data_IF_536463959995
#
_entry.id   IF_536463959995
#
_cell.length_a   1.000
_cell.length_b   1.000
_cell.length_c   1.000
_cell.angle_alpha   90.00
_cell.angle_beta   90.00
_cell.angle_gamma   90.00
#
_symmetry.space_group_name_H-M   'P 1'
#
loop_
_entity.id
_entity.type
_entity.pdbx_description
1 polymer ?
#
# COMPACT_ATOMS: atom_id res chain seq x y z
N UNK A 1 3.93 -12.17 -9.76
CA UNK A 1 2.55 -11.28 -9.01
C UNK A 1 3.28 -10.47 -8.46
N UNK A 2 2.98 -9.31 -8.25
CA UNK A 2 3.84 -7.81 -6.82
C UNK A 2 2.49 -7.36 -6.45
N UNK A 3 2.83 -7.02 -5.06
CA UNK A 3 1.61 -6.40 -4.39
C UNK A 3 2.53 -5.47 -4.09
N UNK A 4 1.96 -4.38 -4.61
CA UNK A 4 3.14 -2.48 -4.67
C UNK A 4 1.79 -1.86 -3.62
N UNK A 5 0.83 -2.50 -3.01
CA UNK A 5 0.39 -1.56 -2.02
C UNK A 5 0.63 -0.34 -1.10
N UNK A 6 2.08 -0.84 -0.87
CA UNK A 6 2.99 -0.29 0.01
C UNK A 6 3.90 0.57 -0.62
N UNK A 7 4.35 0.17 -1.87
CA UNK A 7 5.06 0.01 -2.83
C UNK A 7 4.92 1.51 -3.65
N UNK A 8 3.52 1.30 -4.62
CA UNK A 8 3.34 2.27 -5.78
C UNK A 8 3.24 3.63 -5.27
N UNK A 9 3.77 4.87 -5.95
CA UNK A 9 3.59 6.37 -5.41
C UNK A 9 4.83 6.65 -4.34
N UNK A 10 5.63 5.64 -4.19
CA UNK A 10 6.63 6.18 -3.14
C UNK A 10 7.89 5.65 -3.57
N UNK A 11 8.36 4.18 -4.32
CA UNK A 11 9.53 3.84 -4.74
C UNK A 11 9.17 3.61 -6.80
N UNK A 12 10.17 3.74 -7.05
CA UNK A 12 10.29 3.26 -8.77
C UNK A 12 10.06 1.62 -8.52
N UNK A 13 8.25 1.08 -9.03
CA UNK A 13 8.41 0.04 -9.38
C UNK A 13 7.81 -0.19 -10.72
N UNK A 14 8.68 -1.21 -11.74
CA UNK A 14 8.27 -1.22 -12.50
C UNK A 14 7.90 -2.60 -13.39
N UNK A 15 7.38 -2.92 -14.09
CA UNK A 15 7.11 -4.53 -14.77
C UNK A 15 8.11 -4.57 -15.26
N UNK A 16 8.94 -3.90 -16.03
CA UNK A 16 10.53 -4.24 -16.53
C UNK A 16 11.14 -5.42 -15.58
N UNK A 17 11.11 -4.41 -14.14
CA UNK A 17 11.94 -5.48 -13.30
C UNK A 17 11.74 -6.75 -13.17
N UNK A 18 10.92 -7.53 -13.93
CA UNK A 18 10.51 -8.74 -14.06
C UNK A 18 9.19 -9.16 -13.37
N UNK A 19 7.95 -7.74 -12.95
CA UNK A 19 6.97 -8.34 -12.88
C UNK A 19 5.96 -8.16 -13.85
N UNK A 20 4.93 -9.48 -13.67
CA UNK A 20 3.92 -9.26 -15.17
C UNK A 20 2.86 -9.03 -14.21
N UNK A 21 2.46 -8.72 -13.27
CA UNK A 21 1.31 -8.57 -12.21
C UNK A 21 1.38 -7.49 -11.30
N UNK A 22 1.39 -6.28 -11.09
CA UNK A 22 1.53 -4.96 -10.10
C UNK A 22 -0.03 -4.94 -9.46
N UNK A 23 -0.45 -5.22 -8.20
CA UNK A 23 -1.68 -4.93 -7.96
C UNK A 23 -0.89 -3.61 -7.08
N UNK A 24 -2.14 -2.29 -6.87
CA UNK A 24 -1.30 -1.70 -5.78
C UNK A 24 -2.96 -0.79 -5.96
N UNK A 25 -2.49 -0.17 -4.59
CA UNK A 25 -4.22 0.54 -3.30
C UNK A 25 -3.97 1.40 -4.00
N UNK A 26 -5.05 2.64 -4.63
CA UNK A 26 -5.05 4.31 -4.86
C UNK A 26 -5.30 4.76 -3.55
N UNK A 27 -5.65 4.52 -2.57
CA UNK A 27 -5.37 5.49 -1.33
C UNK A 27 -4.27 5.39 -0.71
N UNK A 28 -3.27 4.97 -0.91
CA UNK A 28 -1.73 4.76 0.01
C UNK A 28 -1.00 5.83 -1.31
N UNK A 29 0.52 5.19 -1.36
CA UNK A 29 1.09 6.36 -2.45
C UNK A 29 0.45 6.79 -3.31
N UNK A 30 -0.29 6.61 -3.91
CA UNK A 30 -1.21 7.24 -4.87
C UNK A 30 -1.81 8.45 -5.11
N UNK A 31 -2.08 8.42 -3.73
CA UNK A 31 -3.36 9.76 -3.28
C UNK A 31 -4.89 9.98 -3.75
N UNK A 32 -5.26 8.32 -3.79
CA UNK A 32 -6.22 8.49 -4.50
C UNK A 32 -7.22 8.02 -3.28
N UNK A 33 -8.54 8.55 -3.50
CA UNK A 33 -9.87 7.69 -2.34
C UNK A 33 -9.76 6.37 -2.02
N UNK A 34 -10.19 5.83 -0.40
CA UNK A 34 -10.58 4.60 -0.69
C UNK A 34 -11.82 4.00 -1.75
N UNK A 35 -11.73 2.19 -1.25
CA UNK A 35 -11.88 1.87 -2.60
C UNK A 35 -12.02 1.41 -4.21
N UNK A 36 -10.16 2.42 -4.01
CA UNK A 36 -10.06 2.19 -5.34
C UNK A 36 -8.55 1.33 -5.33
N UNK A 37 -7.94 1.01 -6.81
CA UNK A 37 -6.74 0.64 -6.70
C UNK A 37 -6.50 0.24 -8.18
N UNK A 38 -5.12 -0.01 -8.87
CA UNK A 38 -5.06 -0.38 -9.69
C UNK A 38 -4.13 -1.96 -10.18
N UNK A 39 -4.99 -3.00 -11.31
CA UNK A 39 -3.65 -4.15 -11.45
C UNK A 39 -3.44 -3.39 -13.09
N UNK A 40 -2.08 -3.76 -12.84
CA UNK A 40 -1.37 -3.59 -14.12
C UNK A 40 -0.87 -4.29 -14.75
N UNK A 41 -0.42 -4.96 -15.84
CA UNK A 41 -0.22 -5.94 -16.29
C UNK A 41 0.83 -6.01 -17.63
N UNK A 42 1.93 -6.72 -18.10
CA UNK A 42 2.30 -6.52 -19.15
C UNK A 42 2.00 -7.44 -20.34
N UNK A 43 0.74 -8.00 -19.86
CA UNK A 43 -0.24 -8.88 -21.10
C UNK A 43 -0.27 -10.19 -21.56
N UNK A 44 1.21 -10.79 -20.89
CA UNK A 44 1.70 -11.95 -21.18
C UNK A 44 1.03 -13.08 -20.75
N UNK A 45 0.10 -12.90 -19.55
CA UNK A 45 -0.38 -13.68 -19.09
C UNK A 45 -2.14 -13.88 -19.32
N UNK A 46 -2.82 -14.62 -19.55
CA UNK A 46 -4.16 -14.34 -19.64
C UNK A 46 -4.66 -14.65 -18.30
N UNK A 47 -5.35 -13.39 -17.66
CA UNK A 47 -5.91 -13.13 -16.48
C UNK A 47 -7.29 -13.97 -16.44
N UNK A 48 -7.64 -14.66 -15.58
CA UNK A 48 -9.40 -15.12 -15.46
C UNK A 48 -10.06 -14.53 -14.82
N UNK A 49 -11.10 -13.85 -15.23
CA UNK A 49 -12.07 -12.86 -14.37
C UNK A 49 -12.70 -13.46 -13.06
N UNK A 50 -13.12 -13.16 -11.81
CA UNK A 50 -13.05 -14.13 -10.98
C UNK A 50 -14.80 -13.59 -11.09
N UNK A 51 -14.98 -11.96 -11.04
CA UNK A 51 -16.32 -11.62 -10.90
C UNK A 51 -16.70 -11.28 -12.54
N UNK A 52 -18.03 -11.15 -12.76
CA UNK A 52 -18.03 -11.45 -14.04
C UNK A 52 -19.72 -10.32 -14.22
N UNK A 53 -20.09 -9.60 -15.61
CA UNK A 53 -21.32 -9.19 -15.46
C UNK A 53 -21.03 -7.42 -15.55
N UNK A 54 -22.07 -7.15 -16.46
CA UNK A 54 -22.97 -5.44 -16.05
C UNK A 54 -21.62 -4.70 -16.41
N UNK A 55 -20.25 -5.44 -17.36
CA UNK A 55 -19.58 -4.14 -18.11
C UNK A 55 -19.78 -2.93 -19.11
N UNK A 56 -20.77 -3.45 -20.00
CA UNK A 56 -21.64 -2.29 -20.55
C UNK A 56 -20.95 -2.48 -22.05
N UNK A 57 -20.03 -2.58 -22.11
CA UNK A 57 -18.81 -2.92 -23.92
C UNK A 57 -19.53 -3.51 -24.56
N UNK A 58 -20.59 -4.80 -23.94
CA UNK A 58 -20.88 -5.86 -24.90
C UNK A 58 -22.42 -6.41 -24.45
N UNK A 59 -23.20 -5.16 -24.37
CA UNK A 59 -24.45 -5.48 -23.61
C UNK A 59 -25.43 -6.86 -24.13
N UNK A 60 -25.24 -7.24 -25.48
CA UNK A 60 -26.01 -8.33 -26.56
C UNK A 60 -24.94 -9.37 -26.08
N UNK A 61 -23.86 -9.66 -25.07
CA UNK A 61 -23.80 -10.71 -25.11
C UNK A 61 -24.24 -11.39 -23.80
N UNK A 62 -24.04 -12.70 -23.32
CA UNK A 62 -24.29 -13.10 -22.12
C UNK A 62 -22.95 -13.35 -21.65
N UNK A 63 -21.87 -13.42 -22.47
CA UNK A 63 -20.33 -13.87 -21.53
C UNK A 63 -19.42 -12.68 -21.42
N UNK A 64 -18.71 -12.48 -20.38
CA UNK A 64 -17.95 -11.71 -20.43
C UNK A 64 -16.88 -11.32 -21.16
N UNK A 65 -16.58 -9.81 -21.63
CA UNK A 65 -15.67 -9.29 -22.54
C UNK A 65 -14.32 -10.41 -22.53
N UNK A 66 -13.73 -10.31 -23.64
CA UNK A 66 -12.34 -10.84 -23.67
C UNK A 66 -11.00 -10.03 -23.12
N UNK A 67 -11.20 -8.91 -24.00
CA UNK A 67 -10.28 -7.83 -23.79
C UNK A 67 -10.04 -7.00 -22.97
N UNK A 68 -8.85 -6.39 -22.80
CA UNK A 68 -8.71 -5.68 -21.76
C UNK A 68 -9.02 -4.00 -21.90
N UNK A 69 -10.01 -3.54 -20.59
CA UNK A 69 -9.30 -3.41 -19.18
C UNK A 69 -11.31 -4.91 -19.46
N UNK A 70 -11.61 -4.57 -20.25
CA UNK A 70 -13.17 -4.76 -19.92
C UNK A 70 -13.32 -6.82 -19.28
N UNK A 71 -12.86 -7.30 -19.63
CA UNK A 71 -12.68 -8.77 -18.99
C UNK A 71 -12.44 -8.50 -17.54
N UNK A 72 -11.39 -8.13 -17.05
CA UNK A 72 -11.57 -7.72 -15.51
C UNK A 72 -12.08 -6.68 -14.88
N UNK A 73 -12.75 -6.03 -15.37
CA UNK A 73 -13.60 -5.14 -15.01
C UNK A 73 -15.11 -5.59 -14.96
N UNK A 74 -15.88 -5.69 -14.29
CA UNK A 74 -17.36 -6.01 -13.76
C UNK A 74 -18.29 -4.80 -12.96
N UNK A 75 -19.54 -4.86 -13.17
CA UNK A 75 -20.25 -3.46 -13.18
C UNK A 75 -20.21 -2.56 -13.77
N UNK A 76 -20.66 -1.49 -12.91
CA UNK A 76 -20.70 0.24 -13.32
C UNK A 76 -19.02 0.55 -12.88
N UNK A 77 -17.92 0.97 -13.61
CA UNK A 77 -16.66 1.64 -13.43
C UNK A 77 -16.48 2.59 -11.94
N UNK A 78 -15.93 2.47 -11.13
CA UNK A 78 -15.71 3.87 -9.90
C UNK A 78 -14.45 4.70 -10.92
N UNK A 79 -15.45 6.00 -11.96
CA UNK A 79 -14.97 6.54 -12.69
C UNK A 79 -14.37 7.78 -11.67
N UNK A 80 -14.91 8.07 -10.39
CA UNK A 80 -14.67 9.20 -9.92
C UNK A 80 -13.71 8.60 -8.80
N UNK A 81 -13.39 7.61 -8.53
CA UNK A 81 -12.29 6.91 -8.03
C UNK A 81 -11.27 7.24 -8.79
N UNK A 82 -11.14 6.33 -10.04
CA UNK A 82 -10.13 6.41 -11.14
C UNK A 82 -9.50 8.01 -11.53
N UNK A 83 -10.46 9.04 -11.06
CA UNK A 83 -10.13 10.34 -11.43
C UNK A 83 -9.72 10.95 -9.96
N UNK A 84 -9.55 10.49 -8.84
CA UNK A 84 -8.55 10.55 -7.77
C UNK A 84 -7.68 10.13 -8.01
N UNK A 85 -7.27 8.91 -8.40
CA UNK A 85 -5.89 7.84 -8.62
C UNK A 85 -5.19 9.27 -9.76
N UNK A 86 -5.91 9.64 -10.69
CA UNK A 86 -5.19 10.46 -11.82
C UNK A 86 -4.75 11.91 -11.37
N UNK A 87 -5.09 12.24 -10.31
CA UNK A 87 -4.74 13.81 -9.95
C UNK A 87 -3.24 13.09 -8.80
N UNK A 88 -3.67 12.13 -8.38
CA UNK A 88 -1.99 11.62 -7.26
C UNK A 88 -1.30 11.20 -8.40
N UNK A 89 -1.67 10.62 -9.21
CA UNK A 89 0.13 10.47 -10.56
C UNK A 89 -0.37 11.88 -10.82
N UNK A 90 -0.72 13.10 -11.42
CA UNK A 90 -0.40 14.10 -11.77
C UNK A 90 0.31 14.89 -10.49
N UNK A 91 -0.21 14.42 -9.28
CA UNK A 91 0.68 15.03 -8.07
C UNK A 91 2.18 14.86 -7.88
N UNK A 92 2.05 13.37 -7.95
CA UNK A 92 3.76 12.59 -7.75
C UNK A 92 4.49 12.87 -8.96
N UNK A 93 4.02 13.22 -9.98
CA UNK A 93 4.97 13.72 -11.00
C UNK A 93 5.04 15.00 -11.22
N UNK A 94 4.63 16.03 -10.82
CA UNK A 94 4.68 17.44 -10.43
C UNK A 94 5.50 17.55 -9.38
N UNK A 95 5.78 17.27 -8.02
CA UNK A 95 6.65 17.28 -7.34
C UNK A 95 8.04 16.17 -7.73
N UNK A 96 7.46 14.91 -7.95
CA UNK A 96 8.94 14.13 -8.40
C UNK A 96 8.67 13.04 -7.45
N UNK A 97 8.75 11.84 -7.76
CA UNK A 97 8.70 11.00 -6.75
C UNK A 97 10.02 10.35 -5.60
N UNK A 98 11.44 10.72 -6.27
CA UNK A 98 12.20 10.55 -5.59
C UNK A 98 12.43 11.86 -4.48
N UNK A 99 12.07 13.18 -4.64
CA UNK A 99 11.50 13.96 -3.62
C UNK A 99 10.63 13.78 -2.89
N UNK A 100 9.36 13.21 -2.91
CA UNK A 100 8.41 12.51 -2.07
C UNK A 100 8.82 11.81 -1.35
N UNK A 101 9.71 10.73 -1.46
CA UNK A 101 10.66 9.73 -0.85
C UNK A 101 12.04 10.42 -0.15
N UNK A 102 12.61 10.93 -0.50
CA UNK A 102 13.85 11.40 0.47
C UNK A 102 13.28 12.27 1.64
N UNK A 103 12.17 13.34 1.52
CA UNK A 103 11.14 13.76 2.43
C UNK A 103 10.67 12.90 3.09
N UNK A 104 9.75 12.07 3.74
CA UNK A 104 9.56 11.10 3.74
C UNK A 104 10.44 10.11 4.43
N UNK A 105 11.52 9.99 4.07
CA UNK A 105 12.26 9.04 4.50
C UNK A 105 13.55 9.67 5.67
N UNK A 106 13.63 11.05 5.25
CA UNK A 106 14.04 12.23 5.99
C UNK A 106 13.95 12.33 8.04
N UNK A 107 12.33 12.51 7.77
CA UNK A 107 10.98 12.23 8.86
C UNK A 107 11.45 10.69 9.46
N UNK A 108 11.20 9.69 9.06
CA UNK A 108 11.46 7.85 9.35
C UNK A 108 12.54 8.07 9.90
N UNK A 109 13.64 8.31 9.74
CA UNK A 109 15.22 8.05 10.55
C UNK A 109 14.90 9.36 11.30
N UNK A 110 14.41 10.44 11.11
CA UNK A 110 14.83 11.25 12.62
C UNK A 110 13.87 10.46 13.39
N UNK A 111 12.65 9.93 13.18
CA UNK A 111 12.21 9.49 14.51
C UNK A 111 12.52 8.17 14.90
N UNK A 112 13.11 7.16 13.93
CA UNK A 112 13.79 6.12 14.08
C UNK A 112 15.32 5.80 14.83
N UNK A 113 15.49 6.97 14.89
CA UNK A 113 16.88 8.05 15.75
C UNK A 113 16.48 8.21 17.41
N UNK A 114 15.00 9.12 17.00
CA UNK A 114 14.87 9.20 18.35
C UNK A 114 14.20 8.13 19.34
N UNK A 115 13.41 7.11 18.68
CA UNK A 115 13.16 5.53 19.32
C UNK A 115 14.32 4.93 19.78
N UNK A 116 15.50 5.02 19.19
CA UNK A 116 16.56 4.44 19.70
C UNK A 116 17.03 4.96 20.67
N UNK A 117 16.95 5.68 21.11
CA UNK A 117 17.51 6.14 22.73
C UNK A 117 16.64 5.54 23.90
N UNK A 118 15.74 4.88 23.76
CA UNK A 118 14.93 4.48 24.48
C UNK A 118 15.31 2.58 24.19
N UNK A 119 16.26 2.02 25.18
CA UNK A 119 16.07 1.09 25.52
C UNK A 119 15.11 -0.13 25.18
N UNK A 120 13.68 0.56 26.04
CA UNK A 120 12.66 -0.11 26.22
C UNK A 120 11.72 -0.23 24.57
N UNK A 121 12.31 0.45 23.76
CA UNK A 121 11.77 0.35 22.49
C UNK A 121 12.24 -0.73 21.07
N UNK A 122 11.12 -1.76 20.89
CA UNK A 122 11.78 -2.41 19.64
C UNK A 122 11.32 -2.10 18.51
N UNK A 123 12.35 -1.35 17.58
CA UNK A 123 11.82 -1.20 16.13
C UNK A 123 12.11 -2.65 15.01
N UNK A 124 11.18 -2.65 14.22
CA UNK A 124 11.30 -3.82 13.91
C UNK A 124 12.07 -3.12 11.95
N UNK A 125 12.75 -3.37 12.15
CA UNK A 125 13.69 -3.10 10.75
C UNK A 125 15.02 -3.83 10.64
N UNK A 126 14.82 -4.28 9.29
CA UNK A 126 16.19 -4.69 8.41
C UNK A 126 17.15 -3.61 8.26
N UNK A 127 18.26 -3.02 8.69
CA UNK A 127 18.85 -1.95 8.42
C UNK A 127 19.48 -2.45 7.13
N UNK A 128 19.49 -3.80 5.85
CA UNK A 128 20.14 -3.73 5.24
C UNK A 128 19.60 -4.14 3.88
N UNK A 129 17.51 -3.33 4.59
CA UNK A 129 17.20 -3.52 2.90
C UNK A 129 16.59 -2.38 2.56
N UNK A 130 15.97 -2.13 1.51
CA UNK A 130 14.95 -0.89 1.29
C UNK A 130 14.20 -0.90 2.03
N UNK A 131 13.55 0.13 2.17
CA UNK A 131 12.08 0.14 2.96
C UNK A 131 11.38 1.81 2.59
N UNK A 132 10.26 1.64 1.95
CA UNK A 132 8.98 2.58 2.34
C UNK A 132 9.28 3.04 4.06
N UNK A 133 8.64 4.81 3.72
CA UNK A 133 9.07 5.62 5.02
C UNK A 133 7.69 4.70 6.37
N UNK A 134 7.56 3.62 6.69
CA UNK A 134 6.71 3.31 7.90
C UNK A 134 7.94 3.07 8.53
N UNK A 135 7.54 2.89 9.81
CA UNK A 135 8.17 2.36 11.24
C UNK A 135 6.95 2.04 12.15
N UNK A 136 7.38 0.55 12.10
CA UNK A 136 6.95 -0.59 13.11
C UNK A 136 7.83 -0.91 14.15
N UNK A 137 7.03 -0.51 15.85
CA UNK A 137 7.90 -0.58 16.98
C UNK A 137 6.85 -1.17 17.86
N UNK A 138 7.46 -1.48 19.20
CA UNK A 138 6.62 -1.58 20.22
C UNK A 138 7.27 -1.47 21.51
N UNK A 139 6.79 -1.43 22.22
CA UNK A 139 7.48 -0.89 23.95
C UNK A 139 7.37 -2.22 24.73
N UNK A 140 8.52 -2.49 25.10
CA UNK A 140 8.43 -3.60 25.98
C UNK A 140 7.22 -3.64 27.13
N UNK A 141 6.84 -4.91 27.50
CA UNK A 141 5.57 -4.57 28.61
C UNK A 141 5.09 -4.22 28.49
N UNK A 142 4.54 -3.62 27.47
CA UNK A 142 2.95 -2.88 26.98
C UNK A 142 2.48 -2.96 25.71
N UNK A 143 1.17 -3.35 25.89
CA UNK A 143 -0.07 -3.97 24.25
C UNK A 143 -0.28 -2.70 23.59
N UNK A 144 0.43 -2.89 22.16
CA UNK A 144 0.60 -2.32 21.38
C UNK A 144 -1.19 -1.32 20.78
N UNK A 145 -1.78 -1.57 20.89
CA UNK A 145 -3.17 -0.96 21.06
C UNK A 145 -3.23 0.09 22.79
N UNK A 146 -2.88 0.06 23.59
CA UNK A 146 -2.86 0.86 24.90
C UNK A 146 -1.99 1.95 24.82
N UNK A 147 -0.30 1.15 23.65
CA UNK A 147 0.78 2.14 23.34
C UNK A 147 -0.24 3.73 22.66
N UNK A 148 -0.67 2.85 21.64
CA UNK A 148 -1.41 3.94 20.73
C UNK A 148 -2.55 5.17 21.24
N UNK A 149 -3.23 4.55 22.21
CA UNK A 149 -4.44 5.00 22.78
C UNK A 149 -3.55 5.69 24.07
N UNK A 150 -3.12 5.75 24.48
CA UNK A 150 -2.14 6.71 25.26
C UNK A 150 -1.54 8.16 24.06
N UNK A 151 -0.83 7.74 23.01
CA UNK A 151 -0.30 8.11 22.04
C UNK A 151 -1.49 9.00 21.77
N UNK A 152 -2.13 8.55 21.40
CA UNK A 152 -3.63 9.42 20.43
C UNK A 152 -3.94 10.51 21.18
N UNK A 153 -4.00 10.30 22.72
CA UNK A 153 -4.84 11.35 23.69
C UNK A 153 -3.72 12.60 23.76
N UNK A 154 -2.78 11.96 23.59
CA UNK A 154 -1.52 13.40 23.13
C UNK A 154 -1.26 13.90 21.83
N UNK A 155 -1.89 13.09 20.95
CA UNK A 155 -2.04 14.18 19.35
C UNK A 155 -1.51 13.62 18.63
N UNK A 156 -0.96 12.64 18.93
CA UNK A 156 0.38 11.40 17.64
C UNK A 156 -1.16 10.92 16.94
N UNK A 157 -0.44 10.58 15.73
CA UNK A 157 -1.52 9.95 14.60
C UNK A 157 -1.15 8.55 14.71
N UNK A 158 -1.30 7.74 15.77
CA UNK A 158 -0.40 6.16 15.57
C UNK A 158 -1.39 5.20 14.97
N UNK A 159 -0.90 3.69 14.10
CA UNK A 159 -2.44 2.89 14.11
C UNK A 159 -1.40 1.28 15.27
N UNK A 160 -1.96 1.01 15.57
CA UNK A 160 -1.57 -0.43 16.63
C UNK A 160 -2.18 -1.18 15.73
N UNK A 161 -2.03 -2.67 15.87
CA UNK A 161 -2.27 -4.04 15.53
C UNK A 161 -1.61 -4.65 14.44
N UNK A 162 -2.17 -6.10 13.37
CA UNK A 162 -1.58 -6.41 12.88
C UNK A 162 -1.35 -5.76 11.66
N UNK A 163 -1.68 -4.75 11.07
CA UNK A 163 -1.60 -3.95 9.63
C UNK A 163 -1.74 -4.51 8.15
N UNK A 164 -2.86 -5.55 8.42
CA UNK A 164 -2.96 -6.28 7.13
C UNK A 164 -2.01 -7.43 6.76
N UNK A 165 -0.98 -7.76 8.21
CA UNK A 165 0.12 -8.46 7.70
C UNK A 165 0.14 -9.52 8.39
N UNK A 166 -1.04 -10.26 9.03
CA UNK A 166 -1.54 -11.20 9.87
C UNK A 166 0.36 -12.31 10.25
N UNK A 167 0.88 -12.82 9.00
CA UNK A 167 1.85 -14.15 8.60
C UNK A 167 2.82 -13.25 8.47
N UNK A 168 3.23 -11.98 8.72
CA UNK A 168 4.54 -11.17 9.29
C UNK A 168 4.59 -11.02 10.62
N UNK A 169 3.52 -11.01 11.21
CA UNK A 169 3.48 -10.94 12.62
C UNK A 169 3.93 -12.25 13.53
N UNK A 170 3.58 -13.28 12.76
CA UNK A 170 3.52 -14.93 12.92
C UNK A 170 5.37 -15.07 13.42
N UNK A 171 5.82 -14.37 11.63
CA UNK A 171 7.04 -14.50 11.46
C UNK A 171 8.28 -13.71 12.76
N UNK A 172 7.68 -12.91 12.80
CA UNK A 172 8.24 -11.76 13.41
C UNK A 172 7.99 -11.95 14.81
N UNK A 173 7.20 -13.15 15.53
CA UNK A 173 7.26 -13.30 16.51
C UNK A 173 6.84 -11.91 17.77
N UNK A 174 5.53 -11.31 16.79
CA UNK A 174 4.59 -9.93 17.11
C UNK A 174 3.38 -10.29 17.13
N UNK A 175 2.88 -11.66 17.90
CA UNK A 175 1.33 -12.16 17.82
C UNK A 175 0.74 -10.93 18.39
N UNK A 176 0.93 -10.10 19.01
CA UNK A 176 -0.32 -8.76 19.69
C UNK A 176 0.27 -7.48 18.72
N UNK A 177 0.23 -7.63 17.43
CA UNK A 177 0.87 -6.67 16.46
C UNK A 177 1.71 -5.92 17.24
N UNK A 178 1.87 -4.73 16.05
CA UNK A 178 3.15 -3.83 16.37
C UNK A 178 2.03 -2.24 16.51
N UNK A 179 3.00 -1.35 16.45
CA UNK A 179 2.57 -0.41 16.26
C UNK A 179 3.41 0.80 14.96
#
# INVERSE_FOLDING_TARGET
>A
IADGAQACGIIDVKLSDGINILCTAGHKGLYGITGTGLLITDGKYKIKPIIQGGTGSLSSSLYQPEFLPDSLESGTLNVTGAMTIKAGIEFINKIGMERIFAHEDKICRSFINSLKKNKNIIIYRNPESLYVPIVSFNIKGIMPEKVASILSKQGYCLRAGYHCSTLAHTQLGTENGTI
#
